data_IF_891429385611
#
_entry.id   IF_891429385611
#
_cell.length_a   1.000
_cell.length_b   1.000
_cell.length_c   1.000
_cell.angle_alpha   90.00
_cell.angle_beta   90.00
_cell.angle_gamma   90.00
#
_symmetry.space_group_name_H-M   'P 1'
#
loop_
_entity.id
_entity.type
_entity.pdbx_description
1 polymer ?
#
# COMPACT_ATOMS: atom_id res chain seq x y z
N UNK A 1 1.52 9.90 -18.53
CA UNK A 1 1.97 10.63 -19.97
C UNK A 1 4.06 10.45 -19.51
N UNK A 2 4.37 10.31 -20.76
CA UNK A 2 6.12 9.94 -20.89
C UNK A 2 6.24 11.58 -20.68
N UNK A 3 7.33 11.85 -19.91
CA UNK A 3 7.75 13.39 -20.08
C UNK A 3 7.81 13.76 -21.08
N UNK A 4 8.09 15.56 -21.67
CA UNK A 4 8.33 15.74 -23.06
C UNK A 4 7.24 15.36 -24.25
N UNK A 5 5.87 14.49 -23.90
CA UNK A 5 5.16 13.77 -24.86
C UNK A 5 4.18 14.78 -24.89
N UNK A 6 3.40 15.11 -25.68
CA UNK A 6 1.69 15.90 -25.46
C UNK A 6 0.95 14.82 -25.23
N UNK A 7 -0.36 14.77 -24.46
CA UNK A 7 -1.28 13.66 -23.91
C UNK A 7 -2.55 14.58 -23.22
N UNK A 8 -4.07 13.83 -23.91
CA UNK A 8 -5.26 14.19 -23.97
C UNK A 8 -5.49 14.00 -22.35
N UNK A 9 -5.32 15.35 -21.58
CA UNK A 9 -6.56 15.25 -20.38
C UNK A 9 -7.80 15.59 -20.35
N UNK A 10 -8.26 15.02 -19.78
CA UNK A 10 -9.72 15.09 -19.95
C UNK A 10 -10.17 14.97 -18.18
N UNK A 11 -11.38 15.80 -17.35
CA UNK A 11 -11.09 15.55 -16.38
C UNK A 11 -12.16 13.97 -15.62
N UNK A 12 -12.46 13.31 -16.73
CA UNK A 12 -13.21 12.09 -16.82
C UNK A 12 -12.05 10.91 -16.65
N UNK A 13 -11.26 11.52 -17.45
CA UNK A 13 -10.09 10.23 -17.65
C UNK A 13 -8.87 10.73 -15.87
N UNK A 14 -9.15 11.76 -15.13
CA UNK A 14 -8.80 12.15 -14.49
C UNK A 14 -9.09 11.55 -13.31
N UNK A 15 -10.74 11.68 -13.09
CA UNK A 15 -11.51 11.06 -12.10
C UNK A 15 -11.46 9.96 -11.90
N UNK A 16 -11.57 9.04 -12.97
CA UNK A 16 -11.67 7.81 -13.06
C UNK A 16 -10.17 7.04 -12.76
N UNK A 17 -9.34 7.71 -12.78
CA UNK A 17 -7.89 6.88 -12.72
C UNK A 17 -7.81 7.18 -11.12
N UNK A 18 -8.25 8.75 -10.31
CA UNK A 18 -7.82 8.89 -8.68
C UNK A 18 -9.05 7.85 -8.29
N UNK A 19 -10.02 7.35 -8.53
CA UNK A 19 -11.10 6.04 -8.02
C UNK A 19 -10.48 4.52 -8.38
N UNK A 20 -10.00 4.65 -9.59
CA UNK A 20 -9.56 3.32 -10.02
C UNK A 20 -8.14 2.73 -9.00
N UNK A 21 -7.02 3.75 -9.43
CA UNK A 21 -5.61 3.52 -9.29
C UNK A 21 -5.54 3.90 -7.51
N UNK A 22 -5.94 5.31 -7.66
CA UNK A 22 -5.65 5.53 -5.80
C UNK A 22 -6.55 5.38 -5.31
N UNK A 23 -7.90 5.47 -4.93
CA UNK A 23 -9.01 5.08 -4.03
C UNK A 23 -9.05 3.27 -4.06
N UNK A 24 -8.86 2.85 -4.95
CA UNK A 24 -9.28 1.17 -4.77
C UNK A 24 -8.53 0.55 -4.49
N UNK A 25 -7.05 0.98 -5.16
CA UNK A 25 -5.84 -0.33 -5.52
C UNK A 25 -5.45 0.67 -3.89
N UNK A 26 -4.55 1.79 -4.08
CA UNK A 26 -3.67 2.16 -3.03
C UNK A 26 -4.59 2.47 -1.38
N UNK A 27 -5.71 2.74 -1.49
CA UNK A 27 -6.54 3.14 -0.55
C UNK A 27 -7.13 2.27 0.31
N UNK A 28 -7.88 1.48 -0.54
CA UNK A 28 -8.16 -0.05 -0.03
C UNK A 28 -7.37 -0.56 0.29
N UNK A 29 -5.59 -0.97 0.13
CA UNK A 29 -4.91 -1.88 0.56
C UNK A 29 -4.48 -1.40 1.72
N UNK A 30 -4.62 -0.29 2.18
CA UNK A 30 -3.88 0.38 3.70
C UNK A 30 -5.24 0.58 4.16
N UNK A 31 -6.58 0.78 4.08
CA UNK A 31 -7.61 0.64 4.67
C UNK A 31 -8.06 -0.98 5.15
N UNK A 32 -8.20 -1.69 4.15
CA UNK A 32 -8.14 -3.14 4.49
C UNK A 32 -6.82 -3.69 5.95
N UNK A 33 -5.85 -3.35 5.35
CA UNK A 33 -4.18 -4.14 6.39
C UNK A 33 -4.68 -2.77 7.75
N UNK A 34 -4.44 -1.91 7.92
CA UNK A 34 -4.63 -1.38 9.19
C UNK A 34 -6.08 -2.01 10.09
N UNK A 35 -7.25 -2.29 9.11
CA UNK A 35 -8.17 -2.57 9.79
C UNK A 35 -8.36 -3.57 10.19
N UNK A 36 -7.33 -5.05 9.33
CA UNK A 36 -7.23 -6.43 9.58
C UNK A 36 -6.00 -6.62 10.71
N UNK A 37 -5.29 -5.66 10.92
CA UNK A 37 -4.93 -5.50 12.24
C UNK A 37 -5.38 -4.60 13.72
N UNK A 38 -6.04 -4.27 13.31
CA UNK A 38 -6.62 -3.75 14.80
C UNK A 38 -7.59 -4.89 14.90
N UNK A 39 -8.01 -5.02 14.11
CA UNK A 39 -9.41 -6.64 14.23
C UNK A 39 -8.99 -7.68 14.77
N UNK A 40 -7.26 -8.32 14.39
CA UNK A 40 -6.91 -9.41 14.83
C UNK A 40 -5.57 -9.84 15.62
N UNK A 41 -4.70 -8.75 15.91
CA UNK A 41 -4.05 -8.59 16.54
C UNK A 41 -4.24 -6.99 17.76
N UNK A 42 -5.39 -6.60 17.96
CA UNK A 42 -5.33 -5.32 19.06
C UNK A 42 -4.50 -3.58 18.17
N UNK A 43 -4.54 -3.74 17.04
CA UNK A 43 -3.68 -2.60 16.41
C UNK A 43 -2.40 -2.58 16.44
N UNK A 44 -1.72 -3.64 16.85
CA UNK A 44 -0.34 -3.97 16.78
C UNK A 44 0.41 -4.87 16.06
N UNK A 45 0.87 -4.42 14.82
CA UNK A 45 2.01 -5.16 14.40
C UNK A 45 2.59 -6.19 15.09
N UNK A 46 1.97 -7.50 14.29
CA UNK A 46 2.57 -8.86 14.98
C UNK A 46 4.12 -8.84 14.40
N UNK A 47 5.05 -9.83 15.06
CA UNK A 47 5.96 -10.37 14.16
C UNK A 47 5.81 -11.98 12.67
N UNK A 48 6.83 -11.37 12.24
CA UNK A 48 6.58 -12.64 11.26
C UNK A 48 7.03 -13.95 11.98
N UNK A 49 6.32 -14.88 11.46
CA UNK A 49 7.03 -16.43 12.15
C UNK A 49 7.50 -17.08 10.38
N UNK A 50 9.16 -17.16 10.52
CA UNK A 50 9.94 -17.75 9.09
C UNK A 50 9.37 -18.87 9.42
N UNK A 51 9.20 -19.99 10.15
CA UNK A 51 8.80 -21.53 9.46
C UNK A 51 7.62 -21.27 9.08
N UNK A 52 6.70 -20.13 9.19
CA UNK A 52 5.25 -20.91 8.17
C UNK A 52 5.11 -20.02 6.87
N UNK A 53 6.17 -19.20 6.42
CA UNK A 53 6.58 -18.39 4.86
C UNK A 53 6.26 -19.54 4.08
N UNK A 54 6.08 -19.47 3.26
CA UNK A 54 5.84 -20.17 2.00
C UNK A 54 6.11 -19.53 0.37
N UNK A 55 6.09 -19.56 -0.57
CA UNK A 55 6.04 -19.16 -1.87
C UNK A 55 5.38 -18.10 -1.87
N UNK A 56 4.36 -17.66 -1.69
CA UNK A 56 3.70 -16.11 -1.55
C UNK A 56 4.08 -15.20 -0.46
N UNK A 57 4.49 -15.61 0.26
CA UNK A 57 5.05 -14.65 1.13
C UNK A 57 6.61 -14.04 0.64
N UNK A 58 7.30 -14.95 -0.03
CA UNK A 58 8.75 -15.05 -0.94
C UNK A 58 9.06 -14.24 -1.87
N UNK A 59 7.54 -14.45 -2.04
CA UNK A 59 7.43 -13.71 -3.93
C UNK A 59 6.59 -11.82 -3.21
N UNK A 60 5.76 -11.68 -2.38
CA UNK A 60 5.63 -10.58 -2.00
C UNK A 60 7.14 -9.64 -1.15
N UNK A 61 7.55 -10.47 -0.83
CA UNK A 61 9.02 -9.90 -0.26
C UNK A 61 9.91 -9.72 -1.00
N UNK A 62 10.16 -10.27 -2.44
CA UNK A 62 10.72 -10.39 -2.98
C UNK A 62 10.54 -8.96 -3.82
N UNK A 63 9.26 -8.72 -4.54
CA UNK A 63 8.76 -7.45 -4.82
C UNK A 63 8.65 -6.38 -4.25
N UNK A 64 8.72 -6.16 -2.96
CA UNK A 64 8.81 -5.38 -2.14
C UNK A 64 10.30 -5.13 -1.96
N UNK A 65 11.36 -5.62 -1.75
CA UNK A 65 12.66 -4.80 -1.94
C UNK A 65 13.57 -4.41 -2.77
N UNK A 66 12.75 -5.34 -4.31
CA UNK A 66 13.14 -4.88 -5.40
C UNK A 66 12.58 -3.91 -6.17
N UNK A 67 11.67 -3.24 -5.29
CA UNK A 67 11.16 -2.35 -6.21
C UNK A 67 11.54 -1.21 -6.03
N UNK A 68 12.27 -0.57 -4.88
CA UNK A 68 13.40 0.62 -4.94
C UNK A 68 13.89 0.75 -5.86
N UNK A 69 14.99 -0.14 -6.11
CA UNK A 69 15.77 -0.13 -7.62
C UNK A 69 15.37 0.20 -9.07
N UNK A 70 14.20 -0.12 -9.10
CA UNK A 70 13.50 -0.52 -10.49
C UNK A 70 12.54 1.33 -10.66
N UNK A 71 12.17 1.71 -9.42
CA UNK A 71 11.79 3.01 -9.46
C UNK A 71 13.43 4.27 -9.62
N UNK A 72 14.03 3.55 -8.96
CA UNK A 72 15.25 4.59 -9.24
C UNK A 72 16.14 4.67 -10.69
N UNK A 73 15.47 3.24 -11.40
CA UNK A 73 16.32 3.17 -12.68
C UNK A 73 15.25 4.55 -13.60
N UNK A 74 13.79 4.28 -13.36
CA UNK A 74 13.31 4.84 -13.75
C UNK A 74 13.27 6.82 -13.88
N UNK A 75 13.44 6.90 -12.56
CA UNK A 75 13.39 8.31 -11.98
C UNK A 75 14.97 8.85 -12.71
N UNK A 76 15.80 8.35 -12.61
CA UNK A 76 17.44 8.51 -13.46
C UNK A 76 17.10 8.89 -15.29
N UNK A 77 15.77 8.10 -15.86
CA UNK A 77 15.62 8.83 -17.23
C UNK A 77 14.59 9.80 -17.22
N UNK A 78 13.86 10.17 -16.44
CA UNK A 78 12.32 11.22 -16.26
C UNK A 78 11.64 10.50 -16.51
N UNK A 79 11.30 8.94 -16.08
CA UNK A 79 10.31 8.35 -16.93
C UNK A 79 8.82 8.31 -15.78
N UNK A 80 8.43 9.62 -15.01
CA UNK A 80 8.08 9.31 -13.79
C UNK A 80 6.68 8.67 -13.74
N UNK A 81 6.47 8.35 -14.93
CA UNK A 81 5.07 7.67 -15.30
C UNK A 81 5.40 5.86 -14.99
N UNK A 82 6.95 5.75 -15.55
CA UNK A 82 6.79 4.18 -15.06
C UNK A 82 7.82 3.83 -13.96
N UNK A 83 8.13 4.62 -13.31
CA UNK A 83 8.41 4.97 -11.80
C UNK A 83 7.14 4.38 -10.96
N UNK A 84 6.12 4.79 -11.19
CA UNK A 84 4.91 5.35 -10.72
C UNK A 84 4.55 4.27 -10.72
N UNK A 85 3.98 3.34 -12.44
CA UNK A 85 4.27 1.74 -12.35
C UNK A 85 4.81 1.01 -11.68
N UNK A 86 5.99 0.88 -11.61
CA UNK A 86 6.86 0.12 -10.52
C UNK A 86 6.45 0.07 -9.26
N UNK A 87 5.73 0.64 -8.34
CA UNK A 87 5.40 1.30 -7.46
C UNK A 87 3.82 0.54 -7.64
N UNK A 88 3.18 0.74 -8.33
CA UNK A 88 1.74 -0.26 -8.50
C UNK A 88 1.60 -1.94 -8.86
N UNK A 89 3.15 -1.85 -9.52
CA UNK A 89 3.09 -3.56 -9.52
C UNK A 89 3.29 -4.02 -7.92
N UNK A 90 3.91 -3.40 -7.06
CA UNK A 90 3.90 -3.84 -5.70
C UNK A 90 2.49 -3.53 -4.63
N UNK A 91 1.70 -2.69 -5.26
CA UNK A 91 0.08 -2.22 -4.83
C UNK A 91 -0.46 -3.25 -5.12
N UNK A 92 -0.28 -3.68 -6.33
CA UNK A 92 -1.18 -4.68 -7.07
C UNK A 92 -0.92 -6.18 -6.03
N UNK A 93 0.52 -6.41 -6.42
CA UNK A 93 0.80 -7.55 -5.76
C UNK A 93 0.33 -7.57 -4.10
N UNK A 94 0.51 -7.04 -3.30
CA UNK A 94 -0.22 -6.88 -1.91
C UNK A 94 -1.36 -7.03 -1.84
N UNK A 95 -2.50 -6.55 -2.62
CA UNK A 95 -3.57 -6.45 -2.84
C UNK A 95 -3.98 -8.18 -3.30
N UNK A 96 -3.34 -8.58 -4.27
CA UNK A 96 -3.64 -10.14 -4.37
C UNK A 96 -3.07 -10.96 -3.54
N UNK A 97 -2.04 -10.57 -2.36
CA UNK A 97 -1.46 -11.05 -1.51
C UNK A 97 -3.06 -11.53 -0.43
N UNK A 98 -3.28 -10.57 -0.34
CA UNK A 98 -4.71 -10.61 0.32
C UNK A 98 -5.85 -11.60 0.40
N UNK A 99 -5.60 -11.62 -1.04
CA UNK A 99 -7.01 -13.07 -1.73
C UNK A 99 -6.20 -14.02 -1.41
N UNK A 100 -5.19 -14.10 -1.92
CA UNK A 100 -4.26 -15.63 -1.88
C UNK A 100 -4.28 -16.31 -0.36
N UNK A 101 -3.72 -15.07 0.57
CA UNK A 101 -3.47 -15.68 1.94
C UNK A 101 -4.87 -15.81 2.64
N UNK A 102 -5.67 -15.00 2.39
CA UNK A 102 -7.49 -15.28 3.05
C UNK A 102 -7.08 -15.06 4.37
N UNK A 103 -6.97 -13.58 5.31
CA UNK A 103 -6.49 -13.55 6.47
C UNK A 103 -7.73 -13.25 7.24
N UNK A 104 -8.96 -13.79 6.71
CA UNK A 104 -10.21 -13.59 7.47
C UNK A 104 -10.68 -15.16 7.90
N UNK A 105 -9.76 -15.96 6.82
CA UNK A 105 -9.99 -17.43 7.09
C UNK A 105 -9.41 -17.94 8.28
N UNK A 106 -8.09 -17.36 8.39
CA UNK A 106 -6.93 -17.73 9.38
C UNK A 106 -7.67 -17.08 10.39
N UNK A 107 -7.94 -16.02 10.69
CA UNK A 107 -8.37 -15.32 11.93
C UNK A 107 -9.38 -16.17 12.48
N UNK A 108 -10.52 -17.03 11.81
CA UNK A 108 -11.50 -18.25 12.36
C UNK A 108 -11.05 -18.55 13.65
N UNK A 109 -9.65 -19.58 13.14
CA UNK A 109 -9.31 -20.56 14.26
C UNK A 109 -7.77 -19.96 14.19
N UNK A 110 -7.33 -19.30 14.47
CA UNK A 110 -6.01 -18.86 15.16
C UNK A 110 -5.90 -18.49 16.39
N UNK A 111 -7.57 -18.66 17.43
CA UNK A 111 -7.83 -18.51 18.74
C UNK A 111 -7.47 -19.92 19.54
N UNK A 112 -7.52 -20.88 18.53
CA UNK A 112 -7.57 -22.41 18.80
C UNK A 112 -6.53 -23.32 18.17
N UNK A 113 -5.99 -22.74 17.16
CA UNK A 113 -4.57 -23.20 16.44
C UNK A 113 -3.47 -22.18 16.17
N UNK A 114 -2.27 -22.94 16.51
CA UNK A 114 -1.23 -21.79 16.54
C UNK A 114 -0.71 -21.94 15.23
N UNK A 115 -0.56 -22.72 14.54
CA UNK A 115 -0.45 -22.74 13.02
C UNK A 115 -1.04 -21.64 12.30
N UNK A 116 -2.71 -21.72 12.46
CA UNK A 116 -2.93 -20.34 11.82
C UNK A 116 -3.02 -19.35 12.63
N UNK A 117 -2.16 -19.27 13.47
CA UNK A 117 -2.07 -17.27 14.55
C UNK A 117 -0.86 -17.03 13.70
N UNK A 118 0.40 -17.93 13.86
CA UNK A 118 1.37 -17.88 13.12
C UNK A 118 1.50 -17.31 11.68
N UNK A 119 0.57 -18.06 11.13
CA UNK A 119 0.46 -17.55 9.52
C UNK A 119 -0.39 -16.26 9.52
N UNK A 120 -1.16 -16.15 10.02
CA UNK A 120 -2.15 -15.02 10.37
C UNK A 120 -1.23 -13.57 10.70
N UNK A 121 -0.41 -13.86 11.75
CA UNK A 121 0.97 -12.83 12.19
C UNK A 121 1.52 -12.51 10.82
N UNK A 122 2.22 -13.58 10.40
CA UNK A 122 3.47 -13.27 8.87
C UNK A 122 2.59 -12.92 8.12
N UNK A 123 1.02 -12.70 7.70
CA UNK A 123 0.45 -12.46 6.99
C UNK A 123 0.50 -10.93 6.95
N UNK A 124 0.02 -10.24 8.45
CA UNK A 124 -0.56 -8.98 8.98
C UNK A 124 1.09 -8.07 9.16
N UNK A 125 1.91 -9.00 9.21
CA UNK A 125 3.35 -8.17 8.98
C UNK A 125 3.85 -8.35 7.86
N UNK A 126 3.76 -9.16 6.50
CA UNK A 126 4.09 -8.52 5.68
C UNK A 126 3.21 -7.35 4.81
N UNK A 127 2.21 -7.59 4.86
CA UNK A 127 1.05 -6.17 4.27
C UNK A 127 1.89 -4.73 4.76
N UNK A 128 1.83 -4.93 6.08
CA UNK A 128 2.48 -3.88 6.85
C UNK A 128 3.62 -3.11 6.09
N UNK A 129 4.72 -4.26 5.96
CA UNK A 129 6.00 -4.10 5.44
C UNK A 129 6.07 -3.42 3.94
N UNK A 130 4.98 -4.03 3.50
CA UNK A 130 4.72 -3.86 1.88
C UNK A 130 4.12 -2.16 1.92
N UNK A 131 3.50 -1.98 2.30
CA UNK A 131 2.51 -0.25 2.65
C UNK A 131 3.69 0.28 3.31
N UNK A 132 4.71 -0.17 4.17
CA UNK A 132 5.79 0.58 4.65
C UNK A 132 6.63 0.92 3.32
N UNK A 133 7.13 0.18 2.53
CA UNK A 133 7.93 0.66 1.58
C UNK A 133 6.88 1.34 0.71
N UNK A 134 5.70 0.93 0.40
CA UNK A 134 5.25 2.25 -0.70
C UNK A 134 5.08 3.34 -0.14
N UNK A 135 4.86 3.29 1.32
CA UNK A 135 4.83 4.86 1.75
C UNK A 135 6.19 5.28 1.33
N UNK A 136 7.18 5.06 1.15
CA UNK A 136 8.49 6.03 1.13
C UNK A 136 8.80 5.65 -0.81
N UNK A 137 8.13 4.65 -1.00
CA UNK A 137 8.43 4.98 -2.91
C UNK A 137 7.47 5.86 -3.15
N UNK A 138 6.49 6.22 -2.95
CA UNK A 138 5.30 7.45 -3.31
C UNK A 138 6.04 8.59 -2.45
N UNK A 139 6.65 8.53 -1.72
CA UNK A 139 6.80 9.95 -0.83
C UNK A 139 7.37 11.67 -2.21
N UNK A 140 8.24 11.15 -3.24
CA UNK A 140 8.90 11.71 -3.98
C UNK A 140 7.28 12.52 -4.82
N UNK A 141 6.90 12.20 -4.86
CA UNK A 141 5.29 11.82 -6.04
C UNK A 141 3.92 12.55 -5.32
N UNK A 142 3.77 12.36 -4.02
CA UNK A 142 2.61 12.38 -2.79
C UNK A 142 3.19 12.06 -1.93
N UNK A 143 3.56 13.37 -1.18
CA UNK A 143 4.42 13.94 0.31
C UNK A 143 3.15 13.26 1.04
N UNK A 144 2.07 14.04 0.94
CA UNK A 144 1.11 14.34 2.13
C UNK A 144 0.19 12.82 2.09
N UNK A 145 0.24 11.98 0.90
CA UNK A 145 -0.02 11.04 0.99
C UNK A 145 0.84 9.92 1.82
N UNK A 146 1.87 10.07 1.16
CA UNK A 146 2.68 9.26 2.11
C UNK A 146 2.77 9.23 3.95
N UNK A 147 2.66 10.79 4.08
CA UNK A 147 2.15 10.67 5.32
C UNK A 147 1.10 10.34 6.16
N UNK A 148 0.24 10.41 5.32
CA UNK A 148 -1.21 10.28 5.89
C UNK A 148 -0.93 8.57 6.09
N UNK A 149 -0.14 7.72 5.01
CA UNK A 149 -0.15 6.44 5.14
C UNK A 149 0.78 6.29 6.39
N UNK A 150 2.24 6.98 6.31
CA UNK A 150 2.75 6.31 7.71
C UNK A 150 2.46 6.80 9.00
N UNK A 151 1.42 7.58 9.17
CA UNK A 151 0.42 7.85 10.77
C UNK A 151 0.04 6.94 10.65
N UNK A 152 -0.72 6.16 10.13
CA UNK A 152 -1.82 5.14 10.25
C UNK A 152 -1.14 3.80 10.58
N UNK A 153 0.07 3.95 9.75
CA UNK A 153 1.29 2.71 10.40
C UNK A 153 1.97 2.65 11.67
N UNK A 154 1.55 3.88 12.41
CA UNK A 154 2.56 4.48 13.56
C UNK A 154 3.82 4.93 13.32
N UNK A 155 4.16 5.40 12.18
CA UNK A 155 5.75 5.67 11.11
C UNK A 155 5.94 7.16 11.73
N UNK A 156 4.66 8.15 12.38
CA UNK A 156 4.42 9.42 12.22
C UNK A 156 5.68 9.73 12.63
N UNK A 157 6.75 9.52 13.66
CA UNK A 157 7.59 9.91 14.23
C UNK A 157 8.98 9.50 13.67
N UNK A 158 9.03 9.16 12.41
CA UNK A 158 10.07 8.59 12.00
C UNK A 158 10.41 9.30 10.55
N UNK A 159 11.82 9.92 10.26
CA UNK A 159 12.04 10.28 8.89
C UNK A 159 11.93 8.88 7.98
N UNK A 160 11.69 9.56 6.91
CA UNK A 160 11.57 9.00 5.40
C UNK A 160 13.43 8.93 4.93
N UNK A 161 14.00 7.73 4.94
CA UNK A 161 14.58 7.55 4.57
C UNK A 161 14.67 5.96 3.39
N UNK A 162 14.84 7.41 2.32
CA UNK A 162 14.72 6.47 0.88
C UNK A 162 15.72 4.57 0.95
N UNK A 163 16.36 5.14 1.88
CA UNK A 163 17.44 3.47 1.74
C UNK A 163 16.58 2.55 2.26
N UNK A 164 15.58 2.63 3.50
CA UNK A 164 14.97 1.57 3.91
C UNK A 164 13.55 0.81 3.26
N UNK A 165 13.92 2.01 2.14
CA UNK A 165 12.71 0.72 0.81
C UNK A 165 13.59 -0.56 0.57
N UNK A 166 15.03 -0.88 0.24
CA UNK A 166 15.77 -1.27 0.11
C UNK A 166 15.40 -3.07 1.61
N UNK A 167 15.27 -2.77 2.55
CA UNK A 167 15.46 -3.45 3.99
C UNK A 167 13.60 -4.10 3.63
N UNK A 168 13.38 -5.08 4.21
CA UNK A 168 12.39 -6.03 4.83
C UNK A 168 11.80 -6.21 6.39
N UNK A 169 11.37 -6.24 6.94
CA UNK A 169 11.23 -6.68 8.70
C UNK A 169 11.36 -5.53 9.41
N UNK A 170 11.01 -4.04 9.44
CA UNK A 170 11.55 -3.15 10.12
C UNK A 170 10.41 -2.82 10.77
N UNK A 171 9.36 -3.78 10.43
CA UNK A 171 7.95 -3.32 11.43
C UNK A 171 8.10 -4.72 12.83
N UNK A 172 8.02 -3.74 14.00
CA UNK A 172 8.48 -4.48 15.34
C UNK A 172 7.34 -3.72 15.91
N UNK A 173 6.27 -4.42 16.19
CA UNK A 173 5.34 -4.04 17.00
C UNK A 173 4.73 -2.42 17.42
N UNK A 174 4.29 -1.75 16.05
CA UNK A 174 3.65 -0.28 15.77
C UNK A 174 2.76 -0.68 15.84
N UNK A 175 1.65 0.53 16.64
CA UNK A 175 0.89 0.53 16.63
C UNK A 175 0.10 1.49 15.80
N UNK A 176 -0.68 0.38 14.79
CA UNK A 176 -1.57 1.04 14.09
C UNK A 176 -2.58 1.62 14.53
N UNK A 177 -3.38 2.65 13.42
CA UNK A 177 -4.92 3.08 13.88
C UNK A 177 -5.24 3.49 12.55
N UNK A 178 -6.77 3.45 12.13
CA UNK A 178 -7.25 3.86 11.19
C UNK A 178 -7.80 4.87 11.48
N UNK A 179 -7.33 5.67 10.11
CA UNK A 179 -7.75 6.90 9.77
C UNK A 179 -8.76 7.34 8.96
N UNK A 180 -8.64 8.59 8.51
CA UNK A 180 -9.92 8.45 7.29
C UNK A 180 -9.10 8.18 5.81
N UNK A 181 -10.12 7.86 5.41
CA UNK A 181 -9.84 7.28 3.96
C UNK A 181 -8.34 8.15 3.22
N UNK A 182 -7.77 7.24 3.05
CA UNK A 182 -6.11 7.90 2.17
C UNK A 182 -6.74 8.71 1.15
N UNK A 183 -7.84 8.12 0.14
CA UNK A 183 -8.39 8.52 -0.97
C UNK A 183 -9.67 8.46 -0.79
N UNK A 184 -10.63 9.77 -0.66
CA UNK A 184 -12.26 9.50 -0.64
C UNK A 184 -13.10 9.75 -2.14
N UNK A 185 -13.11 8.44 -2.27
CA UNK A 185 -14.21 7.86 -3.28
C UNK A 185 -14.96 9.34 -4.18
N UNK A 186 -14.51 10.05 -5.18
CA UNK A 186 -15.10 11.02 -6.14
C UNK A 186 -16.24 11.06 -6.21
N UNK A 187 -17.67 11.19 -6.40
CA UNK A 187 -18.70 11.13 -7.35
C UNK A 187 -18.99 11.39 -9.07
N UNK A 188 -18.39 11.00 -9.63
CA UNK A 188 -18.11 11.32 -11.35
C UNK A 188 -19.55 12.23 -11.87
N UNK A 189 -20.56 11.71 -11.18
CA UNK A 189 -21.53 12.56 -11.94
C UNK A 189 -21.96 13.70 -11.23
N UNK A 190 -21.45 13.78 -9.80
CA UNK A 190 -21.54 15.04 -9.06
C UNK A 190 -20.41 16.21 -9.47
N UNK A 191 -19.56 15.45 -9.54
CA UNK A 191 -18.01 16.50 -10.18
C UNK A 191 -18.87 17.01 -11.52
N UNK A 192 -18.78 16.08 -12.82
CA UNK A 192 -19.68 16.76 -13.86
C UNK A 192 -20.66 17.66 -14.21
N UNK A 193 -21.69 17.42 -12.75
CA UNK A 193 -22.73 18.47 -12.98
C UNK A 193 -22.15 19.59 -12.18
N UNK A 194 -21.19 20.07 -11.43
CA UNK A 194 -20.84 21.11 -10.49
C UNK A 194 -19.60 21.84 -11.88
N UNK A 195 -19.46 21.48 -12.92
CA UNK A 195 -18.69 21.74 -14.11
C UNK A 195 -19.50 22.63 -14.87
N UNK A 196 -21.04 22.24 -15.20
CA UNK A 196 -21.59 22.98 -16.09
C UNK A 196 -22.26 23.93 -15.36
N UNK A 197 -22.23 24.05 -14.07
CA UNK A 197 -22.54 25.54 -13.33
C UNK A 197 -21.50 26.59 -12.86
N UNK A 198 -20.48 26.41 -13.39
CA UNK A 198 -19.30 27.35 -13.42
C UNK A 198 -19.17 28.38 -14.39
N UNK A 199 -19.91 27.90 -15.98
CA UNK A 199 -19.44 28.85 -17.16
C UNK A 199 -21.04 29.21 -17.29
#
# INVERSE_FOLDING_TARGET
YTFGQDGVFTNEVMLKRMNYDLANDLGNLVSRTVSMIEKYNGGVVPDAVPAVCDEIDAELKTIAIGAAAKVEAQMDKFAFNMALEEIWILVRRANKYIDEKAPWVLAKTADTDADSKAKLDTVLHNLAEAIRIISILIHPFMHTTSDAIRKQLGLWYADVAWEDAYEFEMMNGEQVKKGDPIFPRLDIEKERSEEHTSE
#
